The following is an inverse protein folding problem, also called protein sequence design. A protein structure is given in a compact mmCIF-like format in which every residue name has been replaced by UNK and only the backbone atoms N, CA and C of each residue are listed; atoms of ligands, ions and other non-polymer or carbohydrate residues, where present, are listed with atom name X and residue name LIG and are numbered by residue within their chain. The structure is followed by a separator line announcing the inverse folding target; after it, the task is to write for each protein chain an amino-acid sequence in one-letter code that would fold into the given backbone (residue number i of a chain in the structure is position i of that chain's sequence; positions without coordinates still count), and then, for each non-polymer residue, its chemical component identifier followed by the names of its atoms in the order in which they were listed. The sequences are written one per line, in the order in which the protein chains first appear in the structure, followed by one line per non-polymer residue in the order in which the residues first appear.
data_IF_438472267275
#
_entry.id   IF_438472267275
#
_cell.length_a   1.000
_cell.length_b   1.000
_cell.length_c   1.000
_cell.angle_alpha   90.00
_cell.angle_beta   90.00
_cell.angle_gamma   90.00
#
_symmetry.space_group_name_H-M   'P 1'
#
loop_
_entity.id
_entity.type
_entity.pdbx_description
1 polymer ?
#
# COMPACT_ATOMS: atom_id res chain seq x y z
N UNK A 1 -30.44 -31.77 56.38
CA UNK A 1 -30.26 -32.19 55.34
C UNK A 1 -29.75 -30.84 54.36
N UNK A 2 -28.57 -29.78 54.48
CA UNK A 2 -27.79 -28.78 54.12
C UNK A 2 -27.59 -29.01 52.94
N UNK A 3 -28.69 -28.48 51.23
CA UNK A 3 -27.73 -28.45 50.65
C UNK A 3 -27.22 -27.47 50.03
N UNK A 4 -25.33 -27.63 50.14
CA UNK A 4 -24.88 -26.65 49.74
C UNK A 4 -25.09 -26.49 48.26
N UNK A 5 -25.61 -25.04 47.95
CA UNK A 5 -25.35 -24.55 46.49
C UNK A 5 -23.57 -24.39 46.28
N UNK A 6 -23.21 -25.34 45.65
CA UNK A 6 -21.76 -24.75 44.42
C UNK A 6 -21.89 -23.78 44.15
N UNK A 7 -21.55 -22.85 44.53
CA UNK A 7 -21.49 -20.95 44.00
C UNK A 7 -20.37 -21.99 43.03
N UNK A 8 -20.57 -21.61 41.23
CA UNK A 8 -19.69 -21.91 40.14
C UNK A 8 -19.70 -20.42 40.13
N UNK A 9 -18.71 -20.02 40.56
CA UNK A 9 -17.85 -18.53 39.99
C UNK A 9 -17.44 -18.49 38.43
N UNK A 10 -18.43 -17.87 37.77
CA UNK A 10 -18.15 -17.79 36.40
C UNK A 10 -17.15 -16.46 36.40
N UNK A 11 -16.39 -16.70 36.95
CA UNK A 11 -15.26 -15.67 36.93
C UNK A 11 -14.19 -15.12 35.87
N UNK A 12 -14.15 -16.46 35.04
CA UNK A 12 -13.61 -16.86 33.78
C UNK A 12 -13.39 -15.58 32.63
N UNK A 13 -15.52 -15.48 32.50
CA UNK A 13 -15.93 -15.24 31.07
C UNK A 13 -15.92 -13.85 31.20
N UNK A 14 -15.94 -13.23 32.40
CA UNK A 14 -16.10 -11.59 32.47
C UNK A 14 -14.54 -11.12 32.25
N UNK A 15 -13.56 -11.70 32.65
CA UNK A 15 -12.36 -10.86 32.65
C UNK A 15 -11.91 -11.23 30.91
N UNK A 16 -12.44 -11.96 30.47
CA UNK A 16 -11.98 -11.77 28.64
C UNK A 16 -12.97 -11.17 27.74
N UNK A 17 -14.19 -10.76 28.15
CA UNK A 17 -14.58 -9.47 27.50
C UNK A 17 -14.65 -8.53 27.82
N UNK A 18 -14.05 -8.02 28.96
CA UNK A 18 -13.39 -6.87 29.23
C UNK A 18 -12.42 -6.14 28.13
N UNK A 19 -11.49 -6.92 28.06
CA UNK A 19 -10.22 -6.42 26.81
C UNK A 19 -10.91 -6.37 25.64
N UNK A 20 -11.80 -6.96 25.29
CA UNK A 20 -12.38 -7.18 23.80
C UNK A 20 -13.16 -5.77 23.39
N UNK A 21 -13.51 -4.96 24.75
CA UNK A 21 -15.50 -4.32 24.42
C UNK A 21 -14.25 -2.37 24.51
N UNK A 22 -13.01 -2.16 24.69
CA UNK A 22 -12.51 -1.19 25.15
C UNK A 22 -11.16 -0.78 24.38
N UNK A 23 -10.54 -0.10 23.78
CA UNK A 23 -9.30 -0.30 22.38
C UNK A 23 -8.46 -0.07 23.22
N UNK A 24 -8.49 0.52 24.28
CA UNK A 24 -6.93 0.97 25.79
C UNK A 24 -6.65 -0.85 26.27
N UNK A 25 -7.88 -1.71 26.59
CA UNK A 25 -7.51 -2.75 26.89
C UNK A 25 -7.04 -3.95 26.51
N UNK A 26 -7.93 -3.65 24.88
CA UNK A 26 -7.61 -4.73 24.06
C UNK A 26 -5.66 -5.05 23.88
N UNK A 27 -5.08 -6.50 23.85
CA UNK A 27 -3.51 -6.64 23.74
C UNK A 27 -3.66 -7.05 22.27
N UNK A 28 -4.79 -7.92 21.61
CA UNK A 28 -4.25 -8.57 20.24
C UNK A 28 -4.43 -7.22 18.89
N UNK A 29 -3.75 -7.48 18.11
CA UNK A 29 -4.32 -6.45 17.37
C UNK A 29 -4.96 -6.20 16.45
N UNK A 30 -5.76 -7.45 16.05
CA UNK A 30 -6.93 -7.82 15.21
C UNK A 30 -8.09 -6.98 16.57
N UNK A 31 -8.36 -7.34 17.62
CA UNK A 31 -9.16 -6.55 18.20
C UNK A 31 -9.04 -5.11 18.29
N UNK A 32 -7.52 -4.81 18.58
CA UNK A 32 -7.23 -2.69 18.10
C UNK A 32 -7.95 -2.22 16.79
N UNK A 33 -7.80 -3.09 16.36
CA UNK A 33 -7.76 -2.78 14.52
C UNK A 33 -9.70 -3.08 14.16
N UNK A 34 -10.05 -3.94 14.86
CA UNK A 34 -11.36 -4.14 14.70
C UNK A 34 -11.87 -2.75 15.89
N UNK A 35 -11.83 -2.32 16.84
CA UNK A 35 -12.18 -1.37 17.60
C UNK A 35 -12.13 -0.13 16.99
N UNK A 36 -11.03 0.03 16.49
CA UNK A 36 -10.92 1.62 15.69
C UNK A 36 -11.11 1.42 14.32
N UNK A 37 -11.76 0.11 13.78
CA UNK A 37 -12.48 0.50 12.27
C UNK A 37 -13.84 0.98 12.66
N UNK A 38 -14.24 0.71 13.53
CA UNK A 38 -15.63 1.20 14.20
C UNK A 38 -15.43 2.89 14.60
N UNK A 39 -14.90 3.17 14.52
CA UNK A 39 -14.79 4.47 15.18
C UNK A 39 -13.83 5.23 13.67
N UNK A 40 -13.78 4.77 12.72
CA UNK A 40 -13.57 5.14 11.22
C UNK A 40 -12.21 5.57 11.06
N UNK A 41 -10.84 4.97 12.19
CA UNK A 41 -9.98 4.86 11.86
C UNK A 41 -9.26 3.46 10.95
N UNK A 42 -8.11 4.30 10.04
CA UNK A 42 -7.89 3.14 9.62
C UNK A 42 -6.24 3.19 9.91
N UNK A 43 -5.68 1.79 10.51
CA UNK A 43 -4.45 2.20 10.80
C UNK A 43 -3.59 2.61 9.61
N UNK A 44 -2.20 2.65 9.87
CA UNK A 44 -1.28 2.80 8.81
C UNK A 44 -0.49 1.36 8.23
N UNK A 45 -0.63 1.52 7.13
CA UNK A 45 0.13 -0.44 6.42
C UNK A 45 1.43 -0.36 6.82
N UNK A 46 2.81 -1.47 6.22
CA UNK A 46 3.72 -0.67 5.93
C UNK A 46 3.97 0.15 4.68
N UNK A 47 5.19 0.36 4.50
CA UNK A 47 5.61 1.41 3.68
C UNK A 47 6.75 0.78 3.19
N UNK A 48 6.56 0.77 1.60
CA UNK A 48 7.95 0.41 0.81
C UNK A 48 8.69 1.83 0.73
N UNK A 49 10.48 1.38 1.32
CA UNK A 49 11.34 1.86 0.70
C UNK A 49 11.31 2.60 -0.28
N UNK A 50 11.35 4.22 -0.64
CA UNK A 50 11.45 4.23 -2.73
C UNK A 50 13.18 4.74 -2.80
N UNK A 51 13.80 4.13 -3.78
CA UNK A 51 14.79 4.64 -4.43
C UNK A 51 14.35 5.68 -5.66
N UNK A 52 15.33 5.75 -6.41
CA UNK A 52 15.61 5.98 -7.65
C UNK A 52 16.74 5.88 -8.11
N UNK A 53 16.45 5.57 -9.67
CA UNK A 53 17.14 5.06 -10.33
C UNK A 53 17.72 5.89 -11.88
N UNK A 54 18.46 6.20 -12.74
CA UNK A 54 18.47 6.50 -13.57
C UNK A 54 19.80 5.65 -14.31
N UNK A 55 19.25 5.48 -15.78
CA UNK A 55 20.06 4.56 -16.57
C UNK A 55 19.73 4.84 -18.09
N UNK A 56 20.44 3.99 -18.99
CA UNK A 56 20.51 4.92 -20.75
C UNK A 56 20.64 2.96 -21.24
N UNK A 57 19.91 3.28 -21.96
CA UNK A 57 19.85 1.89 -22.80
C UNK A 57 20.30 2.35 -24.53
N UNK A 58 21.96 1.62 -24.85
CA UNK A 58 22.39 2.07 -26.11
C UNK A 58 21.84 0.94 -27.00
N UNK A 59 20.51 1.41 -28.06
CA UNK A 59 20.16 0.04 -28.93
C UNK A 59 20.14 0.28 -29.85
N UNK A 60 21.92 0.85 -30.45
CA UNK A 60 22.66 0.84 -32.16
C UNK A 60 22.38 -0.41 -32.54
N UNK A 61 23.25 -1.61 -31.70
CA UNK A 61 22.87 -3.00 -32.06
C UNK A 61 21.58 -3.72 -31.50
N UNK A 62 20.42 -2.91 -31.57
CA UNK A 62 19.08 -4.11 -31.91
C UNK A 62 18.80 -3.69 -33.23
N UNK A 63 18.55 -5.10 -33.69
CA UNK A 63 17.57 -5.44 -34.90
C UNK A 63 15.96 -5.25 -35.02
N UNK A 64 14.97 -5.29 -34.91
CA UNK A 64 14.78 -3.77 -35.75
C UNK A 64 14.98 -2.80 -34.60
N UNK A 65 15.75 -1.70 -35.40
CA UNK A 65 15.68 -0.28 -34.79
C UNK A 65 14.77 0.15 -34.06
N UNK A 66 13.96 0.11 -32.31
CA UNK A 66 13.41 0.61 -31.79
C UNK A 66 13.00 2.39 -31.83
N UNK A 67 11.49 2.81 -31.91
CA UNK A 67 10.91 3.97 -31.95
C UNK A 67 11.02 4.46 -30.51
N UNK A 68 10.68 3.63 -29.75
CA UNK A 68 9.94 3.85 -28.26
C UNK A 68 10.39 2.58 -27.62
N UNK A 69 11.07 2.61 -26.45
CA UNK A 69 11.54 1.49 -25.83
C UNK A 69 10.76 1.60 -24.38
N UNK A 70 10.16 0.39 -23.91
CA UNK A 70 9.34 0.02 -22.93
C UNK A 70 9.65 -1.06 -21.59
N UNK A 71 10.06 0.02 -20.25
CA UNK A 71 10.42 -0.54 -19.21
C UNK A 71 8.84 -1.33 -18.65
N UNK A 72 8.90 -2.63 -18.54
CA UNK A 72 7.67 -3.14 -18.04
C UNK A 72 8.05 -3.14 -16.65
N UNK A 73 6.39 -3.16 -16.32
CA UNK A 73 5.82 -3.18 -14.83
C UNK A 73 6.58 -4.35 -14.29
N UNK A 74 6.81 -4.45 -12.58
CA UNK A 74 7.44 -5.22 -12.19
C UNK A 74 8.94 -5.36 -11.28
N UNK A 75 9.89 -6.51 -11.25
CA UNK A 75 10.71 -5.83 -10.90
C UNK A 75 12.09 -5.69 -11.69
N UNK A 76 12.61 -4.32 -11.54
CA UNK A 76 13.24 -3.85 -12.25
C UNK A 76 14.74 -3.29 -11.26
N UNK A 77 15.15 -3.09 -10.35
CA UNK A 77 16.54 -2.77 -10.05
C UNK A 77 16.52 -4.62 -8.36
N UNK A 78 17.91 -4.33 -8.34
CA UNK A 78 17.99 -5.80 -7.57
C UNK A 78 19.21 -4.66 -6.64
N UNK A 79 19.49 -4.83 -5.14
CA UNK A 79 20.22 -4.33 -4.28
C UNK A 79 21.08 -5.43 -3.38
N UNK A 80 22.48 -5.04 -3.55
CA UNK A 80 22.66 -6.01 -2.15
C UNK A 80 23.76 -5.17 -0.86
N UNK A 81 23.32 -5.42 -0.10
CA UNK A 81 23.81 -4.07 0.74
C UNK A 81 21.91 -3.87 1.84
N UNK A 82 22.65 -3.25 2.87
CA UNK A 82 21.80 -3.24 4.31
C UNK A 82 22.28 -4.24 5.73
N UNK A 83 22.05 -3.76 6.50
CA UNK A 83 22.03 -4.67 7.60
C UNK A 83 21.85 -6.33 7.22
N UNK A 84 22.89 -7.00 7.13
CA UNK A 84 22.92 -8.38 7.22
C UNK A 84 23.25 -9.05 6.16
N UNK A 85 23.59 -8.34 4.52
CA UNK A 85 24.07 -9.13 3.55
C UNK A 85 22.81 -9.66 2.72
N UNK A 86 21.75 -8.81 2.67
CA UNK A 86 20.39 -9.01 2.76
C UNK A 86 19.91 -8.73 1.19
N UNK A 87 19.54 -9.32 0.12
CA UNK A 87 19.05 -9.07 -1.17
C UNK A 87 18.05 -8.29 -1.44
N UNK A 88 17.26 -7.46 -1.88
CA UNK A 88 16.25 -6.37 -1.85
C UNK A 88 15.81 -6.28 -3.52
N UNK A 89 14.56 -6.37 -3.83
CA UNK A 89 14.12 -6.31 -5.26
C UNK A 89 13.44 -4.87 -4.85
N UNK A 90 13.66 -4.19 -5.86
CA UNK A 90 12.59 -2.55 -6.48
C UNK A 90 11.96 -2.73 -7.96
N UNK A 91 10.52 -2.60 -7.42
CA UNK A 91 9.72 -2.74 -8.61
C UNK A 91 9.17 -1.54 -8.82
N UNK A 92 8.38 -1.64 -9.79
CA UNK A 92 7.49 -0.14 -10.39
C UNK A 92 6.41 -0.86 -10.73
N UNK A 93 5.31 0.33 -10.37
CA UNK A 93 3.84 0.12 -10.14
C UNK A 93 3.25 -0.45 -12.13
N UNK A 94 3.86 0.92 -13.11
CA UNK A 94 3.46 1.02 -14.18
C UNK A 94 4.44 0.78 -15.36
N UNK A 95 3.91 0.27 -16.77
CA UNK A 95 4.98 0.73 -17.21
C UNK A 95 5.41 1.98 -18.34
N UNK A 96 6.60 2.35 -18.02
CA UNK A 96 7.55 3.05 -18.46
C UNK A 96 7.86 3.51 -19.93
N UNK A 97 7.28 4.01 -20.72
CA UNK A 97 7.66 3.98 -22.27
C UNK A 97 8.49 5.76 -22.47
N UNK A 98 9.41 5.50 -23.11
CA UNK A 98 10.20 6.39 -23.59
C UNK A 98 10.90 6.68 -25.04
N UNK A 99 11.01 7.81 -25.52
CA UNK A 99 11.37 7.91 -27.07
C UNK A 99 12.52 7.49 -26.77
N UNK A 100 12.97 6.36 -28.31
CA UNK A 100 14.64 6.80 -28.80
C UNK A 100 15.57 7.38 -29.51
N UNK A 101 16.54 8.52 -29.02
CA UNK A 101 17.08 9.72 -29.85
C UNK A 101 18.48 9.40 -30.15
N UNK A 102 18.66 9.03 -30.90
CA UNK A 102 20.13 9.02 -31.52
C UNK A 102 20.65 7.54 -31.60
N UNK A 103 19.38 6.55 -31.24
CA UNK A 103 20.19 5.20 -30.50
C UNK A 103 20.14 4.86 -29.17
N UNK A 104 19.57 5.86 -28.72
CA UNK A 104 19.62 6.10 -27.18
C UNK A 104 18.31 5.98 -26.19
N UNK A 105 17.98 5.85 -25.38
CA UNK A 105 16.77 5.22 -24.13
C UNK A 105 17.04 5.94 -22.98
N UNK A 106 16.82 6.99 -22.68
CA UNK A 106 16.99 7.83 -21.29
C UNK A 106 16.12 7.62 -19.96
N UNK A 107 16.03 6.29 -19.17
CA UNK A 107 15.16 6.54 -18.07
C UNK A 107 15.83 7.37 -16.99
N UNK A 108 15.09 8.50 -16.58
CA UNK A 108 15.89 9.07 -15.97
C UNK A 108 14.83 9.59 -14.68
N UNK A 109 15.51 9.45 -13.34
CA UNK A 109 14.89 9.49 -12.08
C UNK A 109 13.57 9.03 -12.25
N UNK A 110 13.33 7.44 -12.26
CA UNK A 110 12.65 6.60 -12.25
C UNK A 110 12.78 6.26 -10.53
N UNK A 111 11.59 6.61 -10.15
CA UNK A 111 10.97 5.83 -8.94
C UNK A 111 10.88 4.37 -8.80
N UNK A 112 11.54 3.83 -7.61
CA UNK A 112 11.38 2.18 -7.72
C UNK A 112 11.08 2.24 -6.25
N UNK A 113 10.30 1.01 -6.29
CA UNK A 113 9.55 1.12 -4.36
C UNK A 113 10.34 -0.46 -4.04
N UNK A 114 11.12 -0.83 -2.95
CA UNK A 114 11.05 -2.38 -2.24
C UNK A 114 9.72 -3.16 -2.28
N UNK A 115 9.94 -4.65 -2.81
CA UNK A 115 9.16 -5.21 -2.57
C UNK A 115 9.22 -5.92 -4.26
N UNK A 116 7.80 -6.78 -3.81
CA UNK A 116 7.71 -7.77 -5.22
C UNK A 116 6.31 -7.49 -5.64
N UNK A 117 6.11 -6.67 -6.81
CA UNK A 117 5.10 -6.58 -7.37
C UNK A 117 4.08 -7.74 -7.79
N UNK A 118 2.70 -7.54 -7.06
CA UNK A 118 1.98 -9.13 -6.83
C UNK A 118 0.91 -8.14 -7.52
N UNK A 119 -0.41 -9.13 -8.31
CA UNK A 119 -1.25 -8.91 -8.81
C UNK A 119 -2.67 -9.75 -7.97
N UNK A 120 -3.42 -9.60 -7.34
CA UNK A 120 -4.64 -10.26 -7.03
C UNK A 120 -6.11 -10.35 -8.38
N UNK A 121 -6.21 -11.19 -8.47
CA UNK A 121 -7.58 -10.92 -9.50
C UNK A 121 -8.54 -11.55 -8.71
N UNK A 122 -9.72 -11.05 -8.71
CA UNK A 122 -11.03 -11.36 -8.80
C UNK A 122 -12.58 -11.43 -9.61
N UNK A 123 -13.18 -12.05 -9.55
CA UNK A 123 -14.74 -12.01 -10.25
C UNK A 123 -15.56 -11.38 -9.12
N UNK A 124 -16.64 -10.74 -9.71
CA UNK A 124 -18.08 -10.45 -8.67
C UNK A 124 -18.61 -10.95 -9.00
N UNK A 125 -19.61 -11.75 -9.02
CA UNK A 125 -20.99 -12.21 -9.26
C UNK A 125 -22.19 -11.43 -7.98
N UNK A 126 -22.98 -11.35 -8.92
CA UNK A 126 -24.29 -10.76 -8.71
C UNK A 126 -25.00 -11.57 -7.64
N UNK A 127 -24.59 -13.41 -7.49
CA UNK A 127 -25.31 -14.16 -6.58
C UNK A 127 -24.56 -14.00 -5.27
N UNK A 128 -23.25 -13.42 -5.12
CA UNK A 128 -22.66 -13.71 -3.88
C UNK A 128 -22.48 -12.11 -3.65
N UNK A 129 -23.20 -11.19 -3.66
CA UNK A 129 -22.84 -9.37 -3.05
C UNK A 129 -22.46 -9.16 -2.19
N UNK A 130 -21.98 -10.41 -1.07
CA UNK A 130 -21.16 -10.36 -0.30
C UNK A 130 -19.89 -10.43 -0.26
N UNK A 131 -19.00 -11.18 -1.22
CA UNK A 131 -17.61 -11.64 -1.52
C UNK A 131 -17.01 -10.24 -1.19
N UNK A 132 -15.88 -11.16 -0.58
CA UNK A 132 -14.77 -10.23 -0.02
C UNK A 132 -13.69 -10.22 -0.97
N UNK A 133 -13.13 -8.87 -1.28
CA UNK A 133 -11.77 -8.70 -1.79
C UNK A 133 -10.79 -9.11 -1.23
N UNK A 134 -10.30 -10.01 -0.43
CA UNK A 134 -9.13 -9.76 0.77
C UNK A 134 -7.91 -10.22 -0.17
N UNK A 135 -7.29 -9.22 0.14
CA UNK A 135 -5.20 -9.73 -0.78
C UNK A 135 -4.63 -10.45 0.45
N UNK A 136 -4.46 -11.56 -0.13
CA UNK A 136 -3.69 -12.80 0.98
C UNK A 136 -2.45 -12.44 1.58
N UNK A 137 -1.60 -11.46 1.09
CA UNK A 137 -0.77 -10.94 1.32
C UNK A 137 -0.49 -10.06 2.61
N UNK A 138 0.37 -10.10 3.46
CA UNK A 138 0.79 -9.61 4.25
C UNK A 138 2.02 -8.58 3.65
N UNK A 139 2.24 -7.08 4.55
CA UNK A 139 2.99 -6.61 4.15
C UNK A 139 2.97 -5.58 3.37
N UNK A 140 1.99 -4.81 2.52
CA UNK A 140 1.00 -4.61 1.89
C UNK A 140 0.87 -3.38 1.94
N UNK A 141 1.84 -2.28 1.06
CA UNK A 141 1.83 -1.04 0.80
C UNK A 141 0.47 -0.52 0.31
N UNK A 142 -0.21 0.08 1.03
CA UNK A 142 -1.73 0.49 0.65
C UNK A 142 -1.45 1.67 0.11
N UNK A 143 -0.30 2.62 0.21
CA UNK A 143 -0.54 3.93 -0.48
C UNK A 143 0.08 3.45 -2.41
N UNK A 144 0.56 2.31 -2.58
CA UNK A 144 1.41 1.88 -3.99
C UNK A 144 -0.32 0.82 -4.56
N UNK A 145 -1.01 0.56 -4.38
CA UNK A 145 -2.10 0.02 -4.61
C UNK A 145 -2.65 0.47 -5.94
N UNK A 146 -3.09 0.02 -6.74
CA UNK A 146 -3.58 0.43 -8.32
C UNK A 146 -4.60 -0.70 -8.92
N UNK A 147 -6.19 -0.70 -8.65
CA UNK A 147 -7.18 -1.28 -8.62
C UNK A 147 -7.92 -0.74 -10.13
N UNK A 148 -7.84 -1.78 -11.04
CA UNK A 148 -8.74 -1.61 -11.99
C UNK A 148 -10.31 -2.68 -12.06
N UNK A 149 -11.12 -2.35 -12.87
CA UNK A 149 -12.10 -3.08 -12.73
C UNK A 149 -12.60 -3.26 -14.54
N UNK A 150 -12.79 -4.47 -15.05
CA UNK A 150 -13.30 -4.82 -16.16
C UNK A 150 -14.69 -5.13 -16.45
N UNK A 151 -15.68 -4.58 -17.35
CA UNK A 151 -16.56 -5.65 -17.70
C UNK A 151 -16.31 -7.07 -17.48
N UNK A 152 -15.42 -7.66 -17.62
CA UNK A 152 -15.36 -9.23 -17.84
C UNK A 152 -14.15 -9.22 -17.82
N UNK A 153 -13.47 -10.68 -17.29
CA UNK A 153 -11.97 -10.97 -17.67
C UNK A 153 -11.49 -10.80 -19.03
N UNK A 154 -12.12 -10.98 -20.24
CA UNK A 154 -11.66 -10.80 -21.38
C UNK A 154 -11.52 -9.73 -22.08
N UNK A 155 -12.57 -8.31 -22.04
CA UNK A 155 -12.19 -7.33 -21.77
C UNK A 155 -11.24 -6.47 -21.62
N UNK A 156 -10.36 -5.96 -22.94
CA UNK A 156 -9.22 -5.06 -23.34
C UNK A 156 -9.31 -3.35 -22.42
N UNK A 157 -11.01 -3.06 -22.12
CA UNK A 157 -11.11 -2.60 -21.41
C UNK A 157 -11.17 -1.74 -20.49
N UNK A 158 -10.12 -1.44 -19.65
CA UNK A 158 -10.43 -1.38 -18.13
C UNK A 158 -10.52 0.00 -16.96
N UNK A 159 -10.97 0.30 -16.33
CA UNK A 159 -10.96 1.54 -15.51
C UNK A 159 -10.58 1.65 -14.18
N UNK A 160 -9.49 2.61 -14.21
CA UNK A 160 -8.88 2.70 -13.09
C UNK A 160 -9.86 3.17 -11.65
N UNK A 161 -9.82 2.65 -10.67
CA UNK A 161 -10.78 3.21 -9.68
C UNK A 161 -9.20 4.02 -8.20
N UNK A 162 -10.07 4.85 -7.95
CA UNK A 162 -8.92 5.89 -6.81
C UNK A 162 -9.49 5.51 -5.41
N UNK A 163 -8.48 5.17 -4.30
CA UNK A 163 -9.08 5.24 -3.05
C UNK A 163 -9.78 6.47 -2.57
N UNK A 164 -10.60 6.03 -1.55
CA UNK A 164 -11.64 6.87 -1.01
C UNK A 164 -10.94 6.62 0.50
N UNK A 165 -10.89 7.90 1.64
CA UNK A 165 -11.09 7.31 2.75
C UNK A 165 -12.38 7.87 3.54
N UNK A 166 -13.18 8.78 2.73
CA UNK A 166 -14.44 9.86 3.07
C UNK A 166 -15.44 9.20 2.21
N UNK A 167 -16.60 9.54 3.07
CA UNK A 167 -17.95 9.01 2.44
C UNK A 167 -18.60 10.27 1.52
N UNK A 168 -17.73 11.28 2.04
CA UNK A 168 -18.24 12.86 1.84
C UNK A 168 -18.02 12.99 0.03
N UNK A 169 -18.36 13.67 -0.58
CA UNK A 169 -18.66 13.97 -1.86
C UNK A 169 -18.33 12.98 -2.90
N UNK A 170 -18.39 11.83 -2.58
CA UNK A 170 -18.53 10.23 -3.49
C UNK A 170 -20.09 10.36 -3.82
N UNK A 171 -20.33 10.51 -5.29
CA UNK A 171 -21.42 10.01 -5.81
C UNK A 171 -21.45 8.68 -6.65
N UNK A 172 -22.97 8.56 -6.56
CA UNK A 172 -23.28 7.08 -6.76
C UNK A 172 -22.72 6.61 -8.30
N UNK A 173 -22.01 7.41 -9.20
CA UNK A 173 -21.27 6.49 -10.10
C UNK A 173 -19.64 7.08 -10.07
N UNK A 174 -19.31 7.43 -9.11
CA UNK A 174 -17.66 7.28 -8.62
C UNK A 174 -17.03 6.27 -8.67
N UNK A 175 -16.12 6.11 -9.89
CA UNK A 175 -15.02 5.31 -9.14
C UNK A 175 -14.15 5.01 -8.66
N UNK A 176 -14.37 4.88 -7.28
CA UNK A 176 -13.94 5.09 -6.29
C UNK A 176 -13.96 3.46 -4.98
N UNK A 177 -13.10 3.05 -4.78
CA UNK A 177 -12.78 1.59 -3.70
C UNK A 177 -12.44 2.71 -2.34
N UNK A 178 -12.66 1.87 -1.70
CA UNK A 178 -12.71 1.81 0.41
C UNK A 178 -11.59 0.47 0.43
N UNK A 179 -11.08 0.79 1.48
CA UNK A 179 -9.63 -0.25 2.29
C UNK A 179 -10.70 -0.19 3.49
N UNK A 180 -10.20 -1.41 3.74
CA UNK A 180 -9.90 -1.65 5.61
C UNK A 180 -9.07 -3.00 5.93
N UNK A 181 -8.07 -2.77 7.08
CA UNK A 181 -7.55 -4.06 7.86
C UNK A 181 -8.45 -5.07 7.98
N UNK A 182 -8.59 -6.07 7.33
CA UNK A 182 -8.76 -7.62 7.73
C UNK A 182 -7.71 -8.27 8.83
N UNK A 183 -8.19 -9.26 9.38
CA UNK A 183 -7.41 -10.40 9.85
C UNK A 183 -6.21 -10.44 10.14
N UNK A 184 -4.83 -10.93 10.35
CA UNK A 184 -3.33 -10.93 10.17
C UNK A 184 -3.05 -10.42 8.98
N UNK A 185 -2.85 -8.70 9.41
CA UNK A 185 -2.63 -7.54 8.46
C UNK A 185 -2.70 -7.64 7.09
N UNK A 186 -3.72 -8.48 6.57
CA UNK A 186 -4.48 -8.33 5.53
C UNK A 186 -5.25 -7.48 4.92
N UNK A 187 -5.41 -6.64 3.52
CA UNK A 187 -6.43 -5.71 3.26
C UNK A 187 -7.42 -6.19 2.36
N UNK A 188 -9.06 -5.77 2.77
CA UNK A 188 -10.00 -5.81 1.92
C UNK A 188 -10.30 -4.67 1.02
N UNK A 189 -10.57 -4.54 -0.39
CA UNK A 189 -10.84 -3.98 -1.10
C UNK A 189 -12.29 -4.01 -1.46
N UNK A 190 -13.15 -2.67 -0.83
CA UNK A 190 -14.37 -2.33 -1.05
C UNK A 190 -14.82 -1.44 -2.26
N UNK A 191 -16.06 -1.93 -3.16
CA UNK A 191 -16.40 -1.33 -3.77
C UNK A 191 -17.85 -0.50 -3.38
N UNK A 192 -18.14 0.52 -3.99
CA UNK A 192 -19.38 1.10 -3.53
C UNK A 192 -20.46 0.33 -3.96
N UNK A 193 -21.64 0.73 -3.32
CA UNK A 193 -22.81 0.24 -3.49
C UNK A 193 -24.10 0.85 -4.01
N UNK A 194 -23.69 1.72 -4.82
CA UNK A 194 -24.63 3.01 -5.95
C UNK A 194 -24.96 3.80 -5.01
N UNK A 195 -24.88 4.24 -3.93
CA UNK A 195 -25.16 5.23 -3.07
C UNK A 195 -23.36 6.02 -3.11
N UNK A 196 -22.71 5.26 -2.06
CA UNK A 196 -21.54 5.65 -1.76
C UNK A 196 -20.41 5.25 -2.62
N UNK A 197 -20.06 5.68 -3.89
CA UNK A 197 -19.54 5.25 -5.61
C UNK A 197 -20.41 3.82 -6.12
N UNK A 198 -19.42 3.60 -7.39
CA UNK A 198 -20.23 2.83 -8.44
C UNK A 198 -20.21 1.12 -7.88
N UNK A 199 -21.12 0.89 -8.14
CA UNK A 199 -21.61 -0.78 -7.64
C UNK A 199 -20.80 -1.61 -8.96
N UNK A 200 -20.78 -2.59 -8.12
CA UNK A 200 -19.67 -3.66 -9.42
C UNK A 200 -21.35 -4.61 -10.18
N UNK A 201 -21.15 -4.55 -11.46
CA UNK A 201 -21.92 -5.34 -12.25
C UNK A 201 -21.21 -6.87 -11.93
N UNK A 202 -22.59 -7.79 -12.68
CA UNK A 202 -22.27 -9.29 -12.84
C UNK A 202 -20.94 -9.70 -13.39
N UNK A 203 -20.06 -10.54 -13.36
CA UNK A 203 -18.96 -11.12 -14.12
C UNK A 203 -18.33 -9.67 -14.36
N UNK A 204 -17.83 -8.44 -13.61
CA UNK A 204 -17.14 -7.90 -13.42
C UNK A 204 -15.53 -8.31 -13.00
N UNK A 205 -14.59 -8.03 -13.41
CA UNK A 205 -13.31 -8.89 -13.49
C UNK A 205 -12.49 -7.79 -12.13
N UNK A 206 -11.77 -7.59 -10.80
CA UNK A 206 -11.25 -6.84 -10.47
C UNK A 206 -9.68 -7.35 -10.21
N UNK A 207 -9.03 -6.31 -11.03
CA UNK A 207 -7.33 -6.86 -10.91
C UNK A 207 -7.00 -5.62 -10.04
N UNK A 208 -6.16 -6.27 -9.08
CA UNK A 208 -5.58 -5.07 -8.08
C UNK A 208 -4.33 -5.28 -8.25
N UNK A 209 -2.76 -4.75 -8.08
CA UNK A 209 -1.74 -4.51 -7.97
C UNK A 209 -1.29 -3.75 -7.05
N UNK A 210 -0.48 -4.67 -6.15
CA UNK A 210 0.21 -3.66 -5.06
C UNK A 210 1.58 -4.29 -4.57
N UNK A 211 2.35 -3.75 -4.54
CA UNK A 211 3.64 -3.74 -3.88
C UNK A 211 3.46 -4.58 -1.98
N UNK A 212 4.06 -5.94 -1.98
CA UNK A 212 4.36 -6.35 -0.67
C UNK A 212 5.75 -6.24 -0.67
N UNK A 213 6.08 -5.68 0.71
CA UNK A 213 7.36 -4.75 1.35
C UNK A 213 7.96 -4.95 2.45
N UNK A 214 8.78 -4.97 2.88
CA UNK A 214 9.75 -5.49 3.78
C UNK A 214 9.61 -4.34 4.89
N UNK A 215 9.10 -3.40 4.39
CA UNK A 215 9.29 -1.85 5.14
C UNK A 215 10.55 -0.98 5.48
N UNK A 216 10.69 -0.89 6.27
CA UNK A 216 12.31 0.05 6.46
C UNK A 216 13.59 -0.51 7.04
N UNK A 217 13.05 -2.40 6.31
CA UNK A 217 14.36 -3.18 5.93
C UNK A 217 15.47 -2.53 4.97
N UNK A 218 14.90 -2.19 4.15
CA UNK A 218 15.80 -1.40 2.77
C UNK A 218 15.76 -0.50 2.88
N UNK A 219 15.44 0.69 4.04
CA UNK A 219 15.96 2.08 4.29
C UNK A 219 17.99 2.33 3.82
N UNK A 220 18.39 2.65 3.40
CA UNK A 220 19.66 2.77 3.07
C UNK A 220 20.18 2.20 2.64
N UNK A 221 19.99 1.67 1.64
CA UNK A 221 20.50 0.75 0.57
C UNK A 221 20.40 1.66 -0.53
N UNK A 222 21.80 1.77 -0.97
CA UNK A 222 22.00 2.45 -2.56
C UNK A 222 22.64 2.24 -3.76
N UNK A 223 22.86 1.01 -3.64
CA UNK A 223 24.06 0.38 -5.02
C UNK A 223 22.82 -0.74 -5.37
N UNK A 224 22.27 -0.03 -6.44
CA UNK A 224 21.72 -1.06 -7.34
C UNK A 224 22.00 -1.85 -8.82
N UNK A 225 21.80 -2.76 -9.32
CA UNK A 225 22.11 -3.86 -10.08
C UNK A 225 20.87 -3.59 -11.31
N UNK A 226 20.48 -2.99 -12.82
CA UNK A 226 19.28 -3.59 -13.22
C UNK A 226 18.94 -4.79 -13.45
N UNK A 227 17.65 -5.33 -13.14
CA UNK A 227 16.88 -6.55 -13.00
C UNK A 227 15.62 -6.37 -13.86
N UNK A 228 15.29 -5.49 -14.68
CA UNK A 228 14.30 -4.69 -15.32
C UNK A 228 14.08 -5.57 -17.07
N UNK A 229 12.24 -5.83 -17.56
CA UNK A 229 12.45 -5.86 -18.43
C UNK A 229 11.56 -4.91 -19.59
N UNK A 230 12.97 -5.24 -20.58
CA UNK A 230 12.86 -3.68 -21.73
C UNK A 230 12.37 -4.50 -22.63
N UNK A 231 11.21 -3.97 -23.61
CA UNK A 231 10.53 -4.17 -24.64
C UNK A 231 10.20 -2.99 -25.64
N UNK A 232 10.25 -3.32 -26.87
CA UNK A 232 9.41 -2.19 -27.65
C UNK A 232 8.47 -3.42 -28.55
N UNK A 233 7.80 -2.95 -29.38
CA UNK A 233 6.74 -3.39 -30.49
C UNK A 233 7.02 -3.01 -31.82
N UNK A 234 7.16 -3.63 -32.71
CA UNK A 234 7.54 -3.54 -34.09
C UNK A 234 6.20 -4.02 -34.65
N UNK A 235 5.50 -4.12 -35.75
CA UNK A 235 4.84 -4.65 -36.86
C UNK A 235 4.09 -5.47 -35.86
N UNK A 236 3.07 -5.64 -34.63
CA UNK A 236 2.43 -6.14 -33.51
C UNK A 236 3.12 -7.35 -33.00
N UNK A 237 4.83 -7.41 -32.74
CA UNK A 237 5.63 -8.07 -32.70
C UNK A 237 6.31 -7.23 -31.46
N UNK A 238 6.55 -8.26 -30.16
CA UNK A 238 7.38 -7.78 -29.01
C UNK A 238 8.49 -8.41 -29.25
N UNK A 239 9.99 -6.98 -28.79
CA UNK A 239 10.95 -7.79 -28.73
C UNK A 239 11.68 -7.23 -27.40
N UNK A 240 12.51 -7.86 -27.00
CA UNK A 240 13.01 -7.86 -25.76
C UNK A 240 14.57 -7.47 -25.70
N UNK A 241 15.12 -6.05 -24.99
CA UNK A 241 16.09 -6.05 -25.09
C UNK A 241 16.66 -6.47 -24.19
N UNK A 242 18.05 -6.37 -23.70
CA UNK A 242 18.81 -7.48 -22.51
C UNK A 242 20.10 -6.63 -22.61
N UNK A 243 21.01 -6.37 -23.44
CA UNK A 243 22.14 -5.18 -23.70
C UNK A 243 21.90 -4.23 -23.72
N UNK A 244 23.25 -3.28 -23.78
CA UNK A 244 23.68 -1.93 -23.99
C UNK A 244 22.51 -0.82 -22.87
N UNK A 245 22.31 -1.81 -21.63
CA UNK A 245 21.89 -1.50 -20.69
C UNK A 245 23.01 -0.47 -19.34
N UNK A 246 23.04 1.16 -19.05
CA UNK A 246 23.81 1.46 -18.19
C UNK A 246 23.15 2.30 -17.67
N UNK A 247 23.62 1.75 -15.92
CA UNK A 247 22.99 2.43 -14.79
C UNK A 247 24.19 3.67 -14.52
N UNK A 248 23.13 4.61 -14.06
CA UNK A 248 24.02 5.90 -13.53
C UNK A 248 23.75 5.71 -11.85
N UNK A 249 25.32 6.33 -11.66
CA UNK A 249 25.22 5.96 -9.69
C UNK A 249 24.55 7.24 -9.43
N UNK A 250 23.33 7.49 -8.77
CA UNK A 250 22.96 8.68 -7.70
C UNK A 250 23.54 9.02 -6.86
N UNK A 251 23.91 8.40 -6.42
CA UNK A 251 24.65 8.54 -5.06
C UNK A 251 23.29 8.41 -4.06
N UNK A 252 21.80 8.06 -4.41
CA UNK A 252 20.88 8.67 -3.37
C UNK A 252 20.62 6.77 -2.91
N UNK A 253 20.16 6.89 -1.68
CA UNK A 253 19.98 5.36 -1.10
C UNK A 253 18.41 5.64 -1.01
N UNK A 254 17.70 4.51 -0.98
CA UNK A 254 16.04 3.90 -0.51
C UNK A 254 15.92 4.37 0.85
N UNK A 255 14.76 5.20 0.66
CA UNK A 255 14.31 5.77 2.08
C UNK A 255 12.95 5.94 2.36
N UNK A 256 11.89 6.08 3.48
CA UNK A 256 10.75 5.94 3.39
C UNK A 256 10.08 4.65 4.12
N UNK A 257 10.66 3.81 4.11
CA UNK A 257 10.36 2.49 4.48
C UNK A 257 9.91 2.82 5.94
N UNK A 258 8.36 1.97 5.99
CA UNK A 258 8.10 2.03 7.63
C UNK A 258 7.39 0.84 8.10
N UNK A 259 7.27 0.31 8.85
CA UNK A 259 6.33 -1.12 9.63
C UNK A 259 5.04 -0.49 9.69
N UNK A 260 4.23 -1.53 9.75
CA UNK A 260 3.03 -1.21 9.72
C UNK A 260 2.98 -0.55 11.40
N UNK A 261 1.86 -0.09 11.63
CA UNK A 261 1.24 0.84 12.74
C UNK A 261 1.29 -0.02 14.25
N UNK A 262 2.10 0.34 15.11
CA UNK A 262 1.75 -0.62 16.36
C UNK A 262 0.82 -0.33 17.03
N UNK A 263 0.72 -1.50 17.96
CA UNK A 263 -0.36 -1.73 18.49
C UNK A 263 -0.83 -0.25 19.42
N UNK A 264 0.22 0.13 20.11
CA UNK A 264 0.30 1.85 20.93
C UNK A 264 -0.15 2.39 20.53
N UNK A 265 0.74 2.60 19.10
CA UNK A 265 0.28 4.21 18.03
C UNK A 265 -1.40 3.93 17.79
N UNK A 266 -1.98 2.90 17.56
CA UNK A 266 -3.66 3.03 16.90
C UNK A 266 -4.08 3.22 18.45
N UNK A 267 -4.28 2.49 19.42
CA UNK A 267 -5.04 2.79 20.68
C UNK A 267 -4.48 4.17 20.92
N UNK A 268 -3.16 4.98 20.25
CA UNK A 268 -3.01 6.71 21.05
C UNK A 268 -3.93 7.43 19.93
N UNK A 269 -3.57 6.94 19.11
CA UNK A 269 -4.38 8.11 17.76
C UNK A 269 -5.81 7.97 17.53
N UNK A 270 -5.93 6.73 17.34
CA UNK A 270 -7.39 6.47 16.78
C UNK A 270 -8.58 7.21 17.81
N UNK A 271 -8.46 7.03 19.02
CA UNK A 271 -9.46 8.05 19.80
C UNK A 271 -9.09 9.41 19.71
N UNK A 272 -8.10 9.78 19.28
CA UNK A 272 -8.27 11.14 19.02
C UNK A 272 -8.50 12.16 18.26
N UNK A 273 -8.47 10.97 16.46
CA UNK A 273 -8.92 11.45 15.22
C UNK A 273 -10.09 11.13 15.15
N UNK A 274 -10.92 10.28 16.16
CA UNK A 274 -12.10 10.27 16.26
C UNK A 274 -12.54 11.39 17.36
N UNK A 275 -11.77 11.91 18.31
CA UNK A 275 -12.59 12.88 18.75
C UNK A 275 -12.39 14.42 18.41
N UNK A 276 -11.67 14.79 17.69
CA UNK A 276 -10.92 15.68 16.83
C UNK A 276 -12.27 15.99 15.93
N UNK A 277 -12.51 15.26 15.11
CA UNK A 277 -13.58 14.83 13.66
C UNK A 277 -12.60 15.94 12.74
N UNK A 278 -11.35 15.08 12.79
CA UNK A 278 -10.78 16.28 11.20
C UNK A 278 -10.44 17.38 11.57
N UNK A 279 -10.54 17.76 12.27
CA UNK A 279 -10.39 19.56 13.04
C UNK A 279 -9.14 19.26 14.20
N UNK A 280 -8.31 20.08 13.63
CA UNK A 280 -7.62 20.62 15.19
C UNK A 280 -7.37 22.24 15.39
N UNK A 281 -8.29 22.16 16.58
CA UNK A 281 -8.55 23.38 17.24
C UNK A 281 -7.51 23.41 18.74
N UNK A 282 -6.90 21.92 19.19
CA UNK A 282 -6.10 22.38 20.12
C UNK A 282 -4.50 21.65 20.05
N UNK A 283 -3.72 21.90 21.22
CA UNK A 283 -2.22 21.27 20.57
C UNK A 283 -2.36 19.92 20.23
N UNK A 284 -3.21 18.96 21.29
CA UNK A 284 -3.41 17.68 21.36
C UNK A 284 -3.76 17.67 19.37
N UNK A 285 -4.79 18.10 18.85
CA UNK A 285 -5.02 17.69 18.01
C UNK A 285 -4.36 17.80 16.80
N UNK A 286 -2.90 18.88 16.74
CA UNK A 286 -2.02 19.50 15.89
C UNK A 286 -1.41 18.06 15.88
N UNK A 287 -1.04 17.36 17.03
CA UNK A 287 0.17 16.10 17.18
C UNK A 287 -0.56 15.10 16.71
N UNK A 288 -1.57 15.09 16.57
CA UNK A 288 -2.43 14.08 16.22
C UNK A 288 -2.35 14.01 14.53
N UNK A 289 -2.94 15.10 13.72
CA UNK A 289 -3.58 15.08 12.67
C UNK A 289 -2.09 15.32 11.72
N UNK A 290 -1.08 16.39 12.53
CA UNK A 290 0.08 15.93 11.53
C UNK A 290 0.80 14.85 11.39
N UNK A 291 1.46 14.18 12.10
CA UNK A 291 2.36 12.67 11.58
C UNK A 291 1.24 11.95 10.88
N UNK A 292 -0.28 11.73 11.57
CA UNK A 292 -1.59 10.72 10.74
C UNK A 292 -2.14 10.98 9.46
N UNK A 293 -1.98 12.21 9.02
CA UNK A 293 -2.24 12.65 7.82
C UNK A 293 -2.21 13.79 6.78
N UNK A 294 -1.38 14.66 7.75
CA UNK A 294 -0.44 15.59 6.75
C UNK A 294 1.04 15.47 6.50
N UNK A 295 1.71 14.60 7.31
CA UNK A 295 3.05 14.42 7.25
C UNK A 295 3.62 13.49 7.79
N UNK A 296 3.58 12.16 7.43
CA UNK A 296 3.44 11.30 8.31
C UNK A 296 4.86 10.84 8.89
N UNK A 297 5.95 11.34 8.06
CA UNK A 297 7.18 11.20 8.25
C UNK A 297 7.49 12.31 9.65
N UNK A 298 6.91 12.87 10.12
CA UNK A 298 6.84 13.93 11.23
C UNK A 298 7.05 13.30 12.94
N UNK A 299 7.89 13.16 13.71
CA UNK A 299 7.38 13.49 14.90
C UNK A 299 7.06 14.06 15.90
N UNK A 300 5.74 13.69 16.62
CA UNK A 300 5.38 15.04 17.47
C UNK A 300 5.95 15.18 18.42
N UNK A 301 7.19 16.45 18.65
CA UNK A 301 7.47 16.99 20.00
C UNK A 301 6.63 17.87 20.50
N UNK A 302 5.85 17.70 21.84
CA UNK A 302 5.56 18.85 22.59
C UNK A 302 6.57 19.97 23.01
N UNK A 303 6.81 20.42 22.56
CA UNK A 303 8.36 21.41 23.65
C UNK A 303 7.18 22.03 24.58
N UNK A 304 7.62 21.25 25.81
CA UNK A 304 7.00 21.98 27.27
C UNK A 304 8.01 23.07 27.55
N UNK A 305 7.31 24.41 27.11
CA UNK A 305 7.90 25.82 27.92
C UNK A 305 7.81 25.89 29.41
N UNK A 306 8.65 24.80 29.97
CA UNK A 306 8.98 25.59 31.14
C UNK A 306 9.26 26.98 31.48
N UNK A 307 8.29 27.83 31.28
CA UNK A 307 8.63 28.95 31.97
C UNK A 307 8.58 29.27 33.47
N UNK A 308 10.17 29.49 33.55
CA UNK A 308 10.57 29.84 34.56
C UNK A 308 10.31 31.05 34.92
N UNK A 309 9.92 32.11 35.62
CA UNK A 309 9.50 33.09 35.96
C UNK A 309 10.32 33.09 37.22
#
# INVERSE_FOLDING_TARGET
AEDGIRDIGVTGVQTCALPILFIDSATLRENVVSLAKNIGYLPKSRKAATGVITFFVDTSNVSPTPSTLTLKKGPVATSQGGFGNSSFVFSILEDLTVPVNDGIADFNNVSIYEGSLLTANFTYTARNPNAKFILDNIGIDTELLTVRVKPNQSSSRSVKYSRQDSLFEVKPDSTVYYLQEADDERYEVIFGDGLFGRKLEDNNYVSVDYIASNGDSANGVGQFSFAGRLVFSRNNQEYVVTSGISLVTTGLSARGGEQIESVESIKKFAPRIYASQNRALTANDYESLIPTQIYPETESRSEEHTSEL
#
